data_IF_936710617918
#
_entry.id   IF_936710617918
#
_cell.length_a   1.000
_cell.length_b   1.000
_cell.length_c   1.000
_cell.angle_alpha   90.00
_cell.angle_beta   90.00
_cell.angle_gamma   90.00
#
_symmetry.space_group_name_H-M   'P 1'
#
loop_
_entity.id
_entity.type
_entity.pdbx_description
1 polymer ?
#
# COMPACT_ATOMS: atom_id res chain seq x y z
N UNK A 1 2.23 19.52 -13.21
CA UNK A 1 1.55 17.98 -13.60
C UNK A 1 -0.25 17.91 -13.80
N UNK A 2 -0.52 17.38 -14.94
CA UNK A 2 -2.38 17.31 -14.74
C UNK A 2 -2.65 15.66 -14.47
N UNK A 3 -3.91 15.71 -13.83
CA UNK A 3 -3.67 14.39 -13.48
C UNK A 3 -5.06 14.09 -14.41
N UNK A 4 -6.07 13.25 -14.65
CA UNK A 4 -6.93 12.77 -15.35
C UNK A 4 -7.68 11.19 -15.00
N UNK A 5 -8.97 10.90 -14.55
CA UNK A 5 -9.74 9.55 -14.28
C UNK A 5 -9.44 8.58 -15.10
N UNK A 6 -9.60 7.47 -14.63
CA UNK A 6 -9.32 6.06 -15.59
C UNK A 6 -10.68 6.02 -16.33
N UNK A 7 -11.41 6.87 -15.84
CA UNK A 7 -13.34 6.86 -16.57
C UNK A 7 -13.35 7.90 -17.02
N UNK A 8 -12.77 8.38 -16.82
CA UNK A 8 -12.81 10.37 -17.55
C UNK A 8 -11.27 10.63 -18.05
N UNK A 9 -11.17 10.04 -19.55
CA UNK A 9 -9.89 11.18 -20.17
C UNK A 9 -9.75 12.46 -20.61
N UNK A 10 -11.23 12.81 -20.87
CA UNK A 10 -11.30 14.17 -20.75
C UNK A 10 -10.83 15.39 -19.83
N UNK A 11 -11.37 14.51 -17.68
CA UNK A 11 -11.17 15.30 -17.18
C UNK A 11 -9.71 15.88 -16.67
N UNK A 12 -9.60 17.26 -16.20
CA UNK A 12 -8.19 17.16 -15.88
C UNK A 12 -7.86 18.11 -14.19
N UNK A 13 -7.03 17.64 -13.40
CA UNK A 13 -7.04 18.03 -12.05
C UNK A 13 -5.43 18.43 -12.10
N UNK A 14 -5.52 19.25 -10.77
CA UNK A 14 -4.27 19.59 -10.26
C UNK A 14 -3.92 18.63 -9.20
N UNK A 15 -2.91 18.22 -8.90
CA UNK A 15 -2.32 17.36 -7.27
C UNK A 15 -3.14 17.94 -6.10
N UNK A 16 -3.13 19.47 -6.21
CA UNK A 16 -4.13 19.55 -4.77
C UNK A 16 -5.57 19.45 -4.58
N UNK A 17 -5.90 18.95 -6.01
CA UNK A 17 -7.47 19.08 -5.93
C UNK A 17 -7.93 17.08 -6.30
N UNK A 18 -6.70 16.89 -6.34
CA UNK A 18 -6.71 14.68 -6.02
C UNK A 18 -6.14 14.79 -4.58
N UNK A 19 -5.63 15.16 -3.93
CA UNK A 19 -4.25 14.98 -2.57
C UNK A 19 -5.61 14.04 -2.02
N UNK A 20 -6.77 15.05 -1.58
CA UNK A 20 -7.22 14.43 -0.52
C UNK A 20 -8.25 13.83 -1.44
N UNK A 21 -8.50 13.49 -2.52
CA UNK A 21 -9.46 12.44 -3.08
C UNK A 21 -8.78 10.95 -3.33
N UNK A 22 -9.74 10.15 -3.09
CA UNK A 22 -8.66 8.53 -3.43
C UNK A 22 -9.50 8.25 -4.54
N UNK A 23 -10.91 8.67 -4.73
CA UNK A 23 -11.71 8.51 -6.18
C UNK A 23 -11.87 9.68 -7.07
N UNK A 24 -12.18 9.57 -8.04
CA UNK A 24 -12.87 10.62 -8.52
C UNK A 24 -14.23 10.45 -8.90
N UNK A 25 -15.14 11.50 -8.87
CA UNK A 25 -16.36 11.28 -8.94
C UNK A 25 -17.30 10.30 -9.95
N UNK A 26 -16.64 10.03 -10.88
CA UNK A 26 -17.08 8.93 -11.91
C UNK A 26 -17.05 7.57 -11.31
N UNK A 27 -15.98 7.22 -9.58
CA UNK A 27 -15.21 6.54 -9.07
C UNK A 27 -14.51 5.67 -9.88
N UNK A 28 -13.48 6.51 -10.62
CA UNK A 28 -12.36 5.97 -11.51
C UNK A 28 -10.96 6.35 -10.20
N UNK A 29 -9.91 5.96 -10.97
CA UNK A 29 -8.98 6.18 -9.99
C UNK A 29 -7.75 7.72 -11.02
N UNK A 30 -7.38 8.60 -10.22
CA UNK A 30 -6.34 9.07 -10.61
C UNK A 30 -5.04 9.11 -10.98
N UNK A 31 -4.59 9.07 -12.26
CA UNK A 31 -3.01 9.26 -13.17
C UNK A 31 -2.73 10.22 -13.35
N UNK A 32 -1.32 10.61 -13.64
CA UNK A 32 -1.27 11.87 -14.10
C UNK A 32 -1.07 11.55 -15.93
N UNK A 33 -1.14 13.18 -16.32
CA UNK A 33 -1.44 12.36 -18.33
C UNK A 33 -0.15 12.18 -19.09
N UNK A 34 1.11 12.40 -18.42
CA UNK A 34 2.54 11.81 -18.97
C UNK A 34 3.17 11.15 -17.69
N UNK A 35 4.20 10.15 -17.90
CA UNK A 35 4.92 9.39 -17.04
C UNK A 35 6.33 10.22 -17.07
N UNK A 36 7.02 11.51 -16.35
CA UNK A 36 8.15 12.06 -16.01
C UNK A 36 9.46 10.89 -16.74
N UNK A 37 10.63 11.45 -16.88
CA UNK A 37 11.51 10.85 -17.21
C UNK A 37 12.65 11.39 -16.38
N UNK A 38 13.21 10.04 -15.78
CA UNK A 38 14.32 10.36 -14.82
C UNK A 38 15.94 10.26 -15.02
N UNK A 39 16.74 11.34 -15.24
CA UNK A 39 17.95 10.94 -15.47
C UNK A 39 18.88 9.74 -13.96
N UNK A 40 18.95 8.92 -14.02
CA UNK A 40 19.44 7.73 -13.70
C UNK A 40 21.04 8.52 -12.53
N UNK A 41 21.57 9.39 -14.00
CA UNK A 41 22.95 9.66 -13.23
C UNK A 41 23.16 10.79 -12.26
N UNK A 42 21.95 11.96 -12.78
CA UNK A 42 21.68 12.74 -11.80
C UNK A 42 21.42 12.32 -10.14
N UNK A 43 20.92 10.75 -9.48
CA UNK A 43 20.66 10.64 -8.54
C UNK A 43 21.59 9.86 -8.11
N UNK A 44 22.94 9.52 -8.35
CA UNK A 44 24.00 9.12 -8.06
C UNK A 44 24.37 10.15 -6.93
N UNK A 45 24.76 9.29 -5.73
CA UNK A 45 25.31 9.96 -4.46
C UNK A 45 24.74 10.83 -3.43
N UNK A 46 23.13 10.38 -3.89
CA UNK A 46 22.06 10.86 -3.52
C UNK A 46 21.70 10.89 -1.91
N UNK A 47 21.24 10.96 -0.83
CA UNK A 47 20.30 10.30 0.00
C UNK A 47 19.06 10.04 -0.44
N UNK A 48 18.64 9.01 0.57
CA UNK A 48 16.89 8.12 0.05
C UNK A 48 16.03 9.21 0.22
N UNK A 49 15.97 10.31 0.79
CA UNK A 49 14.72 11.52 0.86
C UNK A 49 15.63 12.49 -0.38
N UNK A 50 16.98 12.72 -1.02
CA UNK A 50 17.05 13.48 -2.18
C UNK A 50 16.42 12.73 -3.39
N UNK A 51 16.83 11.50 -3.61
CA UNK A 51 16.19 10.60 -4.44
C UNK A 51 14.69 10.65 -4.48
N UNK A 52 14.22 10.65 -3.35
CA UNK A 52 12.88 11.10 -3.37
C UNK A 52 12.25 12.26 -3.89
N UNK A 53 12.70 13.26 -3.21
CA UNK A 53 12.73 14.59 -3.91
C UNK A 53 12.14 15.01 -5.41
N UNK A 54 13.52 14.43 -5.90
CA UNK A 54 13.80 14.01 -7.50
C UNK A 54 12.74 13.34 -8.51
N UNK A 55 12.38 12.00 -7.71
CA UNK A 55 11.21 11.34 -8.13
C UNK A 55 9.88 12.08 -7.72
N UNK A 56 9.26 12.46 -6.82
CA UNK A 56 8.17 13.08 -6.48
C UNK A 56 8.25 14.46 -6.88
N UNK A 57 9.17 15.33 -7.01
CA UNK A 57 8.85 16.53 -7.78
C UNK A 57 7.89 16.69 -8.65
N UNK A 58 8.40 16.32 -9.67
CA UNK A 58 7.97 16.24 -11.26
C UNK A 58 6.40 15.83 -11.17
N UNK A 59 5.54 15.28 -10.15
CA UNK A 59 4.18 15.27 -9.84
C UNK A 59 3.54 15.84 -8.81
N UNK A 60 4.51 16.87 -8.39
CA UNK A 60 3.63 17.97 -7.55
C UNK A 60 4.43 19.56 -8.01
N UNK A 61 4.94 19.77 -8.75
CA UNK A 61 5.48 20.79 -9.10
C UNK A 61 4.94 21.98 -9.61
N UNK A 62 3.69 22.05 -9.76
CA UNK A 62 2.48 23.02 -9.38
C UNK A 62 1.39 23.31 -8.39
N UNK A 63 1.86 22.84 -7.49
CA UNK A 63 1.41 22.60 -6.02
C UNK A 63 2.31 22.93 -4.62
N UNK A 64 3.55 22.39 -4.65
CA UNK A 64 4.67 22.55 -3.73
C UNK A 64 6.10 22.61 -4.10
N UNK A 65 6.69 23.41 -3.39
CA UNK A 65 8.08 24.27 -4.05
C UNK A 65 8.78 23.05 -3.91
N UNK A 66 9.96 22.73 -4.76
CA UNK A 66 11.16 21.97 -4.47
C UNK A 66 11.47 21.89 -2.74
N UNK A 67 11.88 23.16 -2.15
CA UNK A 67 12.23 22.95 -0.89
C UNK A 67 11.28 22.85 -0.04
N UNK A 68 10.35 22.90 0.10
CA UNK A 68 9.08 22.69 1.30
C UNK A 68 8.79 21.12 0.77
N UNK A 69 8.92 20.28 -0.39
CA UNK A 69 9.02 18.79 -0.43
C UNK A 69 10.35 18.59 -0.07
N UNK A 70 11.28 18.95 0.11
CA UNK A 70 12.33 18.06 0.62
C UNK A 70 12.34 18.31 2.09
N UNK A 71 12.03 19.31 3.10
CA UNK A 71 11.70 19.20 3.90
C UNK A 71 10.35 18.26 4.90
N UNK A 72 9.45 18.35 4.09
CA UNK A 72 8.84 17.28 3.84
C UNK A 72 9.00 15.86 3.66
N UNK A 73 10.07 15.40 3.05
CA UNK A 73 10.59 13.88 2.86
C UNK A 73 11.57 13.81 4.12
N UNK A 74 12.34 14.85 4.30
CA UNK A 74 13.61 15.20 5.73
C UNK A 74 12.77 14.33 7.00
N UNK A 75 11.84 15.35 7.12
CA UNK A 75 10.91 15.01 7.96
C UNK A 75 10.02 13.59 8.27
N UNK A 76 9.62 12.92 7.06
CA UNK A 76 9.15 11.93 6.72
C UNK A 76 9.91 10.92 7.63
N UNK A 77 11.08 11.01 6.52
CA UNK A 77 11.98 9.41 6.52
C UNK A 77 13.14 9.47 8.19
N UNK A 78 13.10 10.46 8.88
CA UNK A 78 13.99 10.97 9.95
C UNK A 78 13.14 9.65 11.31
N UNK A 79 11.99 9.53 11.00
CA UNK A 79 11.64 8.57 11.94
C UNK A 79 12.04 6.90 11.65
N UNK A 80 12.95 6.81 10.85
CA UNK A 80 13.03 5.22 9.84
C UNK A 80 14.15 5.38 10.76
N UNK A 81 14.26 3.42 11.07
CA UNK A 81 15.75 3.31 12.12
C UNK A 81 16.31 2.61 11.35
N UNK A 82 16.43 3.09 10.04
CA UNK A 82 17.77 2.49 9.05
C UNK A 82 18.74 3.72 8.46
N UNK A 83 19.89 3.55 8.44
CA UNK A 83 20.58 4.39 7.47
C UNK A 83 20.08 4.72 6.06
N UNK A 84 19.60 3.34 5.50
CA UNK A 84 19.78 3.42 4.01
C UNK A 84 18.00 3.51 3.72
N UNK A 85 17.46 3.68 4.93
CA UNK A 85 16.30 3.68 4.57
C UNK A 85 15.25 2.31 4.45
N UNK A 86 15.62 2.07 3.01
CA UNK A 86 15.06 1.12 2.46
C UNK A 86 16.10 0.15 2.09
N UNK A 87 17.09 -0.65 2.96
CA UNK A 87 18.17 -1.25 2.78
C UNK A 87 18.12 -2.41 1.55
N UNK A 88 18.99 -2.60 0.78
CA UNK A 88 19.07 -3.65 -0.12
C UNK A 88 20.00 -4.79 0.67
N UNK A 89 19.45 -6.29 0.84
CA UNK A 89 19.92 -7.27 1.39
C UNK A 89 20.74 -8.31 0.12
N UNK A 90 21.61 -8.74 -0.47
CA UNK A 90 22.11 -9.81 -1.19
C UNK A 90 21.61 -11.09 -0.17
N UNK A 91 20.38 -12.46 -0.50
CA UNK A 91 20.55 -13.27 -0.02
C UNK A 91 21.66 -14.50 -0.52
N UNK A 92 21.41 -14.13 -1.78
CA UNK A 92 22.41 -15.44 -2.66
C UNK A 92 22.91 -14.56 -3.82
N UNK A 93 23.70 -14.95 -4.62
CA UNK A 93 24.37 -14.41 -6.04
C UNK A 93 23.52 -13.70 -7.11
N UNK A 94 23.55 -12.80 -6.98
CA UNK A 94 21.57 -11.99 -8.06
C UNK A 94 20.56 -12.09 -7.40
N UNK A 95 19.93 -12.30 -5.84
CA UNK A 95 19.08 -12.76 -5.74
C UNK A 95 19.11 -11.66 -4.07
N UNK A 96 18.40 -10.46 -4.36
CA UNK A 96 18.23 -9.45 -2.99
C UNK A 96 16.93 -9.15 -2.84
N UNK A 97 16.98 -8.93 -0.82
CA UNK A 97 16.09 -8.51 -0.92
C UNK A 97 15.57 -7.20 -0.29
N UNK A 98 14.65 -6.41 -1.11
CA UNK A 98 13.84 -5.19 -0.63
C UNK A 98 13.86 -4.79 0.78
N UNK A 99 14.10 -4.32 2.11
CA UNK A 99 13.43 -4.49 3.23
C UNK A 99 12.89 -3.16 3.28
N UNK A 100 11.62 -3.53 3.15
CA UNK A 100 10.76 -1.93 3.45
C UNK A 100 10.12 -2.02 5.25
N UNK A 101 10.86 -2.18 6.21
CA UNK A 101 10.52 -2.74 7.25
C UNK A 101 10.76 -1.78 8.55
N UNK A 102 11.75 -0.76 8.34
CA UNK A 102 12.35 0.04 9.10
C UNK A 102 11.66 1.70 9.24
N UNK A 103 10.26 1.75 9.21
CA UNK A 103 9.32 2.76 9.35
C UNK A 103 8.76 2.51 11.04
N UNK A 104 7.81 3.46 11.14
CA UNK A 104 7.22 3.20 12.51
C UNK A 104 6.86 2.06 13.36
N UNK A 105 6.17 1.29 12.19
CA UNK A 105 5.29 0.12 12.14
C UNK A 105 5.24 -0.97 11.84
N UNK A 106 6.87 -1.08 10.99
CA UNK A 106 7.34 -2.09 10.82
C UNK A 106 6.65 -3.05 9.91
N UNK A 107 5.97 -2.15 8.52
CA UNK A 107 5.83 -2.79 7.30
C UNK A 107 5.80 -1.49 6.13
N UNK A 108 5.75 -2.03 4.67
CA UNK A 108 6.35 -1.37 3.41
C UNK A 108 5.43 -0.03 3.66
N UNK A 109 4.27 -0.17 4.40
CA UNK A 109 2.91 1.06 4.24
C UNK A 109 3.47 2.48 5.33
N UNK A 110 4.70 2.01 5.88
CA UNK A 110 5.32 3.54 6.53
C UNK A 110 5.40 4.45 5.44
N UNK A 111 6.29 3.75 4.47
CA UNK A 111 7.32 4.57 3.16
C UNK A 111 5.64 5.77 2.89
N UNK A 112 4.75 5.09 2.33
CA UNK A 112 4.00 6.11 1.72
C UNK A 112 3.00 6.95 2.46
N UNK A 113 2.69 6.16 4.00
CA UNK A 113 1.69 6.79 4.68
C UNK A 113 2.80 8.00 5.86
N UNK A 114 3.56 7.68 6.29
CA UNK A 114 4.33 8.76 6.67
C UNK A 114 4.72 9.91 5.83
N UNK A 115 4.50 9.77 4.96
CA UNK A 115 4.59 10.76 3.45
C UNK A 115 3.39 11.47 3.77
N UNK A 116 2.67 10.54 3.85
CA UNK A 116 1.17 11.18 3.30
C UNK A 116 0.48 11.92 4.53
N UNK A 117 0.46 11.73 5.53
CA UNK A 117 0.62 12.28 6.58
C UNK A 117 1.14 14.10 6.97
N UNK A 118 2.53 14.09 6.69
CA UNK A 118 3.27 15.27 6.53
C UNK A 118 2.77 16.14 5.25
N UNK A 119 2.19 15.54 4.17
CA UNK A 119 2.30 16.27 2.88
C UNK A 119 0.82 16.65 3.04
N UNK A 120 -0.44 16.06 4.01
CA UNK A 120 -1.65 16.66 4.35
C UNK A 120 -1.66 17.95 5.52
N UNK A 121 -0.56 17.69 6.16
CA UNK A 121 -0.13 18.82 7.45
C UNK A 121 0.03 19.66 6.51
N UNK A 122 1.14 19.90 6.06
CA UNK A 122 1.60 20.94 5.05
C UNK A 122 0.77 22.11 4.54
N UNK A 123 -0.13 21.01 3.29
CA UNK A 123 -0.47 21.35 2.76
C UNK A 123 -2.30 21.98 3.28
N UNK A 124 -2.40 21.47 4.76
CA UNK A 124 -2.71 22.19 5.66
C UNK A 124 -2.96 23.69 6.11
N UNK A 125 -1.80 23.79 6.12
CA UNK A 125 -1.23 25.39 6.63
C UNK A 125 -0.80 26.27 5.95
N UNK A 126 -0.96 25.48 4.35
CA UNK A 126 -1.16 26.83 3.36
C UNK A 126 -2.73 26.90 3.21
N UNK A 127 -3.56 25.92 3.36
CA UNK A 127 -5.02 26.37 2.40
C UNK A 127 -6.00 25.51 4.22
N UNK A 128 -5.65 26.14 5.07
CA UNK A 128 -6.42 26.25 6.07
C UNK A 128 -7.96 25.26 6.29
N UNK A 129 -8.14 23.98 6.45
CA UNK A 129 -9.62 23.39 6.38
C UNK A 129 -9.18 22.37 7.25
N UNK A 130 -10.45 21.77 8.01
CA UNK A 130 -10.65 20.48 9.06
C UNK A 130 -10.87 19.27 8.10
N UNK A 131 -9.75 18.22 8.04
CA UNK A 131 -10.35 17.24 7.34
C UNK A 131 -10.54 15.67 8.21
N UNK A 132 -11.38 14.58 7.75
CA UNK A 132 -11.53 13.79 8.69
C UNK A 132 -11.01 12.18 7.80
N UNK A 133 -9.85 11.89 7.89
CA UNK A 133 -9.53 10.66 7.57
C UNK A 133 -10.51 9.33 8.16
N UNK A 134 -10.91 8.33 7.14
CA UNK A 134 -11.90 7.35 7.32
C UNK A 134 -11.29 5.80 6.97
N UNK A 135 -10.93 4.94 7.52
CA UNK A 135 -10.46 3.84 6.97
C UNK A 135 -11.18 2.66 7.90
N UNK A 136 -10.91 1.51 6.85
CA UNK A 136 -11.03 0.23 7.21
C UNK A 136 -9.92 -0.46 6.91
N UNK A 137 -9.48 -1.22 7.74
CA UNK A 137 -8.10 -1.95 8.06
C UNK A 137 -7.93 -3.27 8.37
N UNK A 138 -7.18 -4.59 7.92
CA UNK A 138 -6.73 -5.34 8.42
C UNK A 138 -5.98 -5.68 9.42
N UNK A 139 -5.00 -4.05 9.72
CA UNK A 139 -4.18 -3.84 10.94
C UNK A 139 -2.96 -3.47 10.33
N UNK A 140 -1.89 -3.65 9.29
CA UNK A 140 -0.78 -3.04 8.79
C UNK A 140 -1.17 -1.46 8.29
N UNK A 141 -2.16 -1.25 7.40
CA UNK A 141 -2.62 -0.06 6.99
C UNK A 141 -3.19 0.78 7.88
N UNK A 142 -4.19 0.53 8.74
CA UNK A 142 -4.43 1.31 9.77
C UNK A 142 -3.84 1.57 11.08
N UNK A 143 -2.16 0.78 11.17
CA UNK A 143 -1.13 1.06 12.29
C UNK A 143 -0.70 2.20 11.84
N UNK A 144 -0.32 1.72 10.19
CA UNK A 144 0.62 2.75 9.29
C UNK A 144 0.27 4.34 9.52
N UNK A 145 -1.70 4.19 9.13
CA UNK A 145 -1.91 5.82 8.97
C UNK A 145 -2.31 6.10 10.61
N UNK A 146 -2.70 5.70 11.70
CA UNK A 146 -2.34 5.97 13.19
C UNK A 146 -1.81 6.63 13.52
N UNK A 147 -0.16 6.62 13.29
CA UNK A 147 1.35 6.50 13.51
C UNK A 147 1.72 8.02 12.54
N UNK A 148 0.70 7.94 11.11
CA UNK A 148 1.36 9.32 10.10
C UNK A 148 0.63 10.39 10.27
N UNK A 149 -0.35 10.14 11.07
CA UNK A 149 -1.50 11.22 11.52
C UNK A 149 -1.41 12.05 13.14
N UNK A 150 -1.23 10.88 13.74
CA UNK A 150 -1.41 10.87 15.01
C UNK A 150 -0.92 12.66 15.23
N UNK A 151 -1.17 13.25 16.43
CA UNK A 151 -0.90 14.98 16.90
C UNK A 151 -0.85 16.09 15.41
N UNK A 152 -1.66 15.45 14.30
CA UNK A 152 -1.58 16.25 13.44
C UNK A 152 -2.45 17.00 13.60
N UNK A 153 -2.72 18.30 13.52
CA UNK A 153 -3.65 19.32 13.64
C UNK A 153 -4.55 19.71 12.73
N UNK A 154 -5.54 19.75 12.92
CA UNK A 154 -7.13 19.73 11.92
C UNK A 154 -7.35 18.85 11.14
N UNK A 155 -6.43 17.36 11.59
CA UNK A 155 -7.20 15.87 10.88
C UNK A 155 -7.25 15.17 12.09
N UNK A 156 -8.47 14.66 11.81
CA UNK A 156 -9.20 13.57 12.58
C UNK A 156 -9.04 12.02 12.08
N UNK A 157 -8.95 11.05 12.69
CA UNK A 157 -8.36 9.73 12.27
C UNK A 157 -9.05 8.70 13.06
N UNK A 158 -10.23 8.03 12.15
CA UNK A 158 -11.31 7.06 12.49
C UNK A 158 -10.90 5.89 11.35
N UNK A 159 -10.28 4.61 12.64
CA UNK A 159 -9.85 3.45 12.01
C UNK A 159 -11.01 2.28 12.40
N UNK A 160 -11.30 1.76 11.14
CA UNK A 160 -12.48 0.70 11.92
C UNK A 160 -11.57 -0.49 11.54
N UNK A 161 -11.54 -1.60 12.70
CA UNK A 161 -11.06 -2.70 12.68
C UNK A 161 -11.72 -4.26 13.06
N UNK A 162 -12.17 -5.57 12.63
CA UNK A 162 -12.93 -6.46 13.22
C UNK A 162 -12.47 -6.61 14.53
N UNK A 163 -13.25 -6.46 15.54
CA UNK A 163 -12.86 -6.92 16.99
C UNK A 163 -12.02 -8.52 16.82
N UNK A 164 -11.16 -8.53 17.92
CA UNK A 164 -10.21 -9.70 17.89
C UNK A 164 -9.65 -10.17 17.00
N UNK A 165 -9.90 -9.60 15.25
CA UNK A 165 -10.00 -10.52 13.81
C UNK A 165 -8.24 -9.69 13.06
N UNK A 166 -7.86 -8.68 14.46
CA UNK A 166 -6.36 -8.66 13.97
C UNK A 166 -5.27 -9.06 14.66
N UNK A 167 -4.07 -8.97 14.54
CA UNK A 167 -3.05 -9.55 15.09
C UNK A 167 -2.87 -8.73 16.52
N UNK A 168 -2.36 -9.41 17.83
CA UNK A 168 -2.24 -8.63 18.28
C UNK A 168 -1.08 -7.19 18.61
N UNK A 169 -0.33 -7.83 18.05
CA UNK A 169 1.16 -6.58 17.61
C UNK A 169 0.08 -5.66 16.92
N UNK A 170 -0.86 -5.72 15.86
CA UNK A 170 -1.29 -4.96 15.14
C UNK A 170 -2.11 -3.92 15.57
N UNK A 171 -3.24 -5.00 16.66
CA UNK A 171 -4.15 -4.16 17.34
C UNK A 171 -3.52 -3.13 18.42
N UNK A 172 -2.51 -3.36 19.36
CA UNK A 172 -1.59 -2.65 19.74
C UNK A 172 -1.13 -1.16 19.23
N UNK A 173 -0.35 -1.91 17.81
CA UNK A 173 -0.17 -0.56 17.24
C UNK A 173 -1.16 0.41 16.90
N UNK A 174 -2.08 0.23 17.04
CA UNK A 174 -3.20 1.03 16.42
C UNK A 174 -4.04 1.41 17.70
N UNK A 175 -4.19 0.60 19.35
CA UNK A 175 -5.03 0.93 20.41
C UNK A 175 -4.01 1.63 21.47
N UNK A 176 -2.92 1.65 21.26
CA UNK A 176 -1.90 2.20 22.48
C UNK A 176 -1.30 3.16 21.74
N UNK A 177 -2.05 4.02 20.70
CA UNK A 177 -1.98 5.43 20.42
C UNK A 177 -2.82 6.00 21.05
N UNK A 178 -2.84 6.60 21.69
CA UNK A 178 -3.77 7.42 22.96
C UNK A 178 -3.55 9.02 22.39
N UNK A 179 -4.52 9.56 21.32
CA UNK A 179 -4.18 11.22 20.96
C UNK A 179 -5.70 11.82 20.39
N UNK A 180 -5.77 12.64 20.85
CA UNK A 180 -7.36 13.85 20.58
C UNK A 180 -7.58 13.28 19.65
N UNK A 181 -7.40 13.17 18.55
CA UNK A 181 -7.69 13.39 16.79
C UNK A 181 -7.92 11.89 16.25
N UNK A 182 -7.27 10.86 17.25
CA UNK A 182 -6.84 9.01 17.05
C UNK A 182 -8.28 8.67 17.31
N UNK A 183 -8.93 8.11 16.86
CA UNK A 183 -10.24 6.92 16.80
C UNK A 183 -10.33 5.92 16.16
N UNK A 184 -9.96 4.58 17.20
CA UNK A 184 -9.89 3.37 16.99
C UNK A 184 -11.26 2.70 17.12
N UNK A 185 -12.01 1.66 16.39
CA UNK A 185 -13.70 1.42 16.38
C UNK A 185 -13.09 0.04 15.81
N UNK A 186 -13.17 -1.11 17.19
CA UNK A 186 -13.74 -2.33 16.75
C UNK A 186 -15.24 -2.68 16.29
N UNK A 187 -15.08 -3.06 15.15
CA UNK A 187 -16.67 -3.88 14.70
C UNK A 187 -17.23 -5.46 15.30
N UNK A 188 -18.03 -5.78 15.80
CA UNK A 188 -18.16 -6.77 16.15
C UNK A 188 -18.82 -7.69 14.45
N UNK A 189 -17.69 -7.82 13.44
CA UNK A 189 -18.15 -8.08 12.51
C UNK A 189 -16.41 -8.78 12.14
N UNK A 190 -16.91 -8.78 10.60
CA UNK A 190 -15.17 -8.79 9.80
C UNK A 190 -15.20 -7.92 9.13
N UNK A 191 -13.54 -8.11 8.05
CA UNK A 191 -13.03 -6.92 7.64
C UNK A 191 -13.67 -6.55 6.35
N UNK A 192 -14.61 -6.96 5.94
CA UNK A 192 -15.46 -6.45 4.81
C UNK A 192 -16.88 -5.88 5.70
N UNK A 193 -17.20 -5.97 6.48
CA UNK A 193 -18.55 -5.67 7.43
C UNK A 193 -17.58 -4.14 7.66
N UNK A 194 -16.55 -3.98 7.77
CA UNK A 194 -15.81 -2.60 8.17
C UNK A 194 -15.65 -2.00 6.71
N UNK A 195 -15.59 -2.29 5.92
CA UNK A 195 -15.35 -1.95 4.51
C UNK A 195 -16.68 -1.71 4.32
N UNK A 196 -17.64 -2.31 3.97
CA UNK A 196 -19.50 -1.91 3.35
C UNK A 196 -19.38 -1.10 4.49
N UNK A 197 -19.06 -0.20 6.09
CA UNK A 197 -19.48 0.70 6.89
C UNK A 197 -18.86 1.52 6.01
N UNK A 198 -17.49 2.07 5.94
CA UNK A 198 -17.27 3.16 4.97
C UNK A 198 -17.22 3.17 3.99
N UNK A 199 -17.46 2.12 3.14
CA UNK A 199 -18.23 2.86 1.66
C UNK A 199 -19.56 3.60 2.02
N UNK A 200 -20.55 3.16 2.57
CA UNK A 200 -21.57 3.65 3.08
C UNK A 200 -21.49 5.21 3.80
N UNK A 201 -20.43 5.48 4.72
CA UNK A 201 -20.62 6.75 5.16
C UNK A 201 -19.54 7.67 3.74
N UNK A 202 -19.12 7.31 3.23
CA UNK A 202 -18.40 7.91 1.67
C UNK A 202 -19.04 8.71 0.76
N UNK A 203 -20.82 7.71 1.01
CA UNK A 203 -21.91 7.98 -0.38
C UNK A 203 -22.75 9.05 0.74
N UNK A 204 -22.75 8.89 1.53
CA UNK A 204 -23.82 9.88 2.58
C UNK A 204 -23.72 10.93 2.63
N UNK A 205 -24.81 11.85 1.86
CA UNK A 205 -24.77 13.30 1.78
C UNK A 205 -24.40 13.94 3.15
N UNK A 206 -25.50 13.49 3.85
CA UNK A 206 -24.89 14.32 5.15
C UNK A 206 -23.70 14.54 5.87
N UNK A 207 -23.09 13.34 6.06
CA UNK A 207 -21.45 13.53 6.47
C UNK A 207 -20.86 14.14 5.50
N UNK A 208 -21.10 13.87 4.12
CA UNK A 208 -20.32 14.90 3.16
C UNK A 208 -20.43 16.18 2.86
N UNK A 209 -21.62 16.88 3.57
CA UNK A 209 -21.53 18.18 3.73
C UNK A 209 -20.85 18.76 5.02
N UNK A 210 -21.04 17.58 6.19
CA UNK A 210 -20.40 18.28 7.39
C UNK A 210 -19.25 18.15 7.73
N UNK A 211 -18.63 16.94 6.94
CA UNK A 211 -17.13 16.79 7.35
C UNK A 211 -16.01 16.72 6.00
N UNK A 212 -15.21 16.74 5.44
CA UNK A 212 -14.44 16.60 4.40
C UNK A 212 -13.69 15.09 4.55
N UNK A 213 -14.58 14.10 4.19
CA UNK A 213 -13.75 12.88 4.27
C UNK A 213 -13.04 13.19 3.60
N UNK A 214 -11.86 12.19 3.97
CA UNK A 214 -10.99 11.75 3.09
C UNK A 214 -10.31 10.06 3.10
N UNK A 215 -9.95 9.55 2.15
CA UNK A 215 -9.47 7.65 2.04
C UNK A 215 -8.33 7.85 2.24
N UNK A 216 -7.44 7.60 3.30
CA UNK A 216 -6.22 6.45 3.11
C UNK A 216 -5.81 5.68 2.58
N UNK A 217 -6.98 4.89 1.71
CA UNK A 217 -6.73 3.81 0.92
C UNK A 217 -5.28 3.87 -0.40
N UNK A 218 -5.35 2.21 -0.40
CA UNK A 218 -3.71 2.26 -1.39
C UNK A 218 -4.19 2.78 -2.68
N UNK A 219 -5.12 3.35 -2.45
CA UNK A 219 -5.81 3.72 -4.44
C UNK A 219 -5.90 5.15 -4.20
N UNK A 220 -5.14 5.81 -3.06
CA UNK A 220 -4.53 7.50 -3.17
C UNK A 220 -3.03 7.54 -3.99
N UNK A 221 -3.22 8.64 -5.04
CA UNK A 221 -2.08 8.84 -5.88
C UNK A 221 -0.81 9.22 -4.90
N UNK A 222 -1.20 9.60 -4.13
CA UNK A 222 0.10 10.50 -3.41
C UNK A 222 0.83 9.37 -2.67
N UNK A 223 0.11 8.04 -1.82
CA UNK A 223 1.14 6.69 -1.75
C UNK A 223 1.52 6.01 -2.89
N UNK A 224 1.15 5.89 -4.04
CA UNK A 224 1.67 5.30 -5.26
C UNK A 224 3.31 5.95 -5.59
N UNK A 225 2.71 7.51 -5.59
CA UNK A 225 4.31 8.04 -5.88
C UNK A 225 5.27 7.58 -4.35
N UNK A 226 4.54 7.88 -3.76
CA UNK A 226 5.87 7.46 -2.84
C UNK A 226 6.61 6.10 -2.76
N UNK A 227 5.98 4.97 -3.28
CA UNK A 227 6.02 3.79 -3.40
C UNK A 227 7.09 3.53 -5.02
N UNK A 228 7.15 4.49 -5.78
CA UNK A 228 8.14 4.30 -6.84
C UNK A 228 9.64 4.65 -6.52
N UNK A 229 10.00 5.66 -5.54
CA UNK A 229 10.54 5.73 -5.13
C UNK A 229 11.78 4.63 -4.23
N UNK A 230 11.61 3.76 -3.62
CA UNK A 230 12.30 2.73 -3.40
C UNK A 230 12.70 1.74 -4.53
N UNK A 231 11.70 1.88 -5.75
CA UNK A 231 12.43 1.37 -6.55
C UNK A 231 13.58 1.62 -7.07
N UNK A 232 13.66 2.92 -7.53
CA UNK A 232 14.94 3.52 -8.03
C UNK A 232 16.31 3.73 -6.63
N UNK A 233 15.89 3.40 -5.44
CA UNK A 233 16.66 3.15 -4.64
C UNK A 233 17.15 1.64 -4.76
N UNK A 234 16.70 0.79 -4.62
CA UNK A 234 16.72 -0.26 -5.18
C UNK A 234 18.25 -0.64 -5.94
N UNK A 235 17.63 0.17 -7.16
CA UNK A 235 18.31 0.09 -8.23
C UNK A 235 19.81 0.50 -7.95
N UNK A 236 19.62 1.75 -7.26
CA UNK A 236 20.53 2.48 -7.36
C UNK A 236 21.61 1.85 -6.02
N UNK A 237 21.62 0.86 -5.15
CA UNK A 237 22.23 -0.13 -4.41
C UNK A 237 22.39 -1.14 -5.04
N UNK A 238 22.73 -0.95 -6.22
CA UNK A 238 23.11 -2.15 -7.44
C UNK A 238 24.49 -1.80 -8.22
N UNK A 239 24.99 -2.34 -8.82
CA UNK A 239 26.06 -2.34 -10.31
C UNK A 239 25.21 -2.72 -11.60
N UNK A 240 23.92 -3.20 -11.38
CA UNK A 240 23.37 -3.94 -12.09
C UNK A 240 22.78 -3.11 -13.31
N UNK A 241 23.04 -3.23 -14.45
CA UNK A 241 22.81 -2.41 -16.12
C UNK A 241 21.06 -2.76 -15.86
N UNK A 242 20.28 -3.70 -15.67
CA UNK A 242 19.02 -4.24 -15.49
C UNK A 242 18.36 -4.66 -14.19
N UNK A 243 17.55 -4.55 -13.36
CA UNK A 243 16.89 -5.48 -12.19
C UNK A 243 15.44 -5.78 -12.36
N UNK A 244 15.10 -6.97 -11.79
CA UNK A 244 13.91 -7.69 -12.06
C UNK A 244 13.05 -7.87 -10.52
N UNK A 245 12.17 -7.15 -10.66
CA UNK A 245 11.25 -7.06 -9.08
C UNK A 245 10.13 -8.04 -8.81
N UNK A 246 10.11 -8.81 -8.10
CA UNK A 246 8.61 -9.54 -7.29
C UNK A 246 8.43 -8.59 -5.91
N UNK A 247 6.96 -8.70 -6.37
CA UNK A 247 6.31 -7.91 -5.75
C UNK A 247 4.84 -8.82 -5.01
N UNK A 248 5.00 -9.55 -3.37
CA UNK A 248 4.03 -9.76 -2.76
C UNK A 248 3.12 -8.60 -3.04
N UNK A 249 1.51 -8.75 -3.72
CA UNK A 249 0.74 -8.14 -4.13
C UNK A 249 -0.33 -8.69 -3.88
N UNK A 250 -1.70 -8.12 -3.56
CA UNK A 250 -3.57 -8.09 -3.61
C UNK A 250 -3.67 -6.87 -4.03
N UNK A 251 -3.41 -5.85 -3.44
CA UNK A 251 -4.23 -4.44 -3.90
C UNK A 251 -3.83 -3.88 -5.25
N UNK A 252 -2.28 -4.63 -5.56
CA UNK A 252 -1.72 -3.82 -6.86
C UNK A 252 -1.03 -2.50 -6.78
N UNK A 253 -1.29 -2.06 -5.75
CA UNK A 253 -0.44 -0.64 -5.90
C UNK A 253 0.41 -0.88 -5.97
N UNK A 254 1.46 -1.38 -5.46
CA UNK A 254 2.66 -1.57 -5.05
C UNK A 254 3.47 -1.98 -6.35
N UNK A 255 2.90 -3.08 -6.87
CA UNK A 255 3.81 -3.28 -7.92
C UNK A 255 3.50 -2.21 -9.61
N UNK A 256 2.17 -1.65 -9.59
CA UNK A 256 2.15 -0.64 -10.28
C UNK A 256 3.10 0.68 -9.90
N UNK A 257 3.44 0.70 -8.94
CA UNK A 257 4.49 1.52 -8.45
C UNK A 257 5.44 1.01 -8.73
N UNK A 258 6.56 0.23 -9.21
CA UNK A 258 7.33 -0.28 -10.21
C UNK A 258 7.06 -0.34 -12.11
N UNK A 259 5.61 -0.65 -11.85
CA UNK A 259 5.54 0.10 -13.45
C UNK A 259 5.59 1.51 -14.19
N UNK A 260 5.52 2.23 -12.80
CA UNK A 260 5.54 3.96 -12.45
C UNK A 260 7.02 4.20 -12.62
N UNK A 261 8.16 3.20 -11.95
CA UNK A 261 9.07 3.14 -12.13
C UNK A 261 9.65 2.96 -13.79
N UNK A 262 9.69 2.13 -13.89
CA UNK A 262 9.80 1.97 -15.61
C UNK A 262 9.46 2.39 -16.59
N UNK A 263 8.05 3.12 -16.43
CA UNK A 263 7.69 4.15 -17.45
C UNK A 263 8.42 5.44 -17.61
N UNK A 264 9.20 5.62 -15.75
CA UNK A 264 9.53 6.74 -16.04
C UNK A 264 11.41 6.69 -15.82
N UNK A 265 11.70 5.55 -16.55
CA UNK A 265 13.18 5.36 -17.58
C UNK A 265 13.95 4.40 -16.49
N UNK A 266 13.96 3.70 -15.15
CA UNK A 266 14.44 2.64 -14.54
C UNK A 266 13.98 1.74 -15.03
N UNK A 267 15.79 0.50 -15.58
CA UNK A 267 15.87 -0.20 -16.55
C UNK A 267 15.37 -1.65 -15.65
N UNK A 268 13.86 -1.69 -15.64
CA UNK A 268 13.61 -2.84 -15.32
C UNK A 268 13.17 -3.99 -16.07
N UNK A 269 13.67 -5.14 -15.83
CA UNK A 269 13.34 -6.05 -16.60
C UNK A 269 11.49 -6.73 -16.55
N UNK A 270 11.38 -7.77 -15.59
CA UNK A 270 10.62 -8.19 -15.59
C UNK A 270 9.86 -7.76 -14.21
N UNK A 271 8.34 -7.49 -14.12
CA UNK A 271 7.64 -7.70 -12.68
C UNK A 271 7.08 -9.21 -12.52
N UNK A 272 7.07 -9.75 -11.44
CA UNK A 272 6.72 -10.73 -11.04
C UNK A 272 5.96 -10.33 -9.69
N UNK A 273 4.34 -10.69 -10.00
CA UNK A 273 3.47 -10.83 -9.17
C UNK A 273 3.18 -12.14 -8.18
N UNK A 274 3.18 -11.57 -7.23
CA UNK A 274 3.21 -12.86 -6.41
C UNK A 274 1.85 -12.66 -5.62
N UNK A 275 1.41 -13.63 -5.36
CA UNK A 275 -0.09 -14.07 -4.73
C UNK A 275 -0.55 -14.62 -3.73
N UNK A 276 -0.89 -14.80 -2.91
CA UNK A 276 -1.50 -15.72 -2.13
C UNK A 276 -2.70 -16.93 -2.87
N UNK A 277 -3.28 -17.60 -2.23
CA UNK A 277 -4.20 -18.49 -3.06
C UNK A 277 -5.62 -17.55 -3.23
N UNK A 278 -5.40 -16.13 -2.69
CA UNK A 278 -6.43 -15.31 -3.94
C UNK A 278 -5.50 -14.84 -5.23
N UNK A 279 -5.71 -15.58 -5.98
CA UNK A 279 -4.88 -15.59 -7.36
C UNK A 279 -5.83 -14.57 -8.58
N UNK A 280 -7.00 -13.95 -8.13
CA UNK A 280 -7.51 -13.20 -9.87
C UNK A 280 -6.37 -12.65 -10.18
N UNK A 281 -4.95 -12.03 -9.31
CA UNK A 281 -3.94 -11.13 -10.29
C UNK A 281 -3.36 -12.21 -11.42
N UNK A 282 -3.10 -13.79 -10.84
CA UNK A 282 -2.52 -14.42 -11.64
C UNK A 282 -3.61 -15.15 -12.74
N UNK A 283 -4.35 -15.16 -12.12
CA UNK A 283 -5.86 -15.48 -13.24
C UNK A 283 -5.54 -14.51 -14.69
N UNK A 284 -5.78 -13.21 -14.56
CA UNK A 284 -5.72 -12.10 -15.71
C UNK A 284 -4.36 -12.23 -16.29
N UNK A 285 -3.58 -12.52 -15.78
CA UNK A 285 -1.98 -12.56 -16.58
C UNK A 285 -1.99 -13.58 -17.58
N UNK A 286 -1.96 -14.83 -16.76
CA UNK A 286 -1.74 -15.99 -17.25
C UNK A 286 -2.91 -16.53 -18.59
N UNK A 287 -4.49 -15.81 -18.21
CA UNK A 287 -5.29 -16.25 -19.14
C UNK A 287 -6.16 -15.24 -19.62
N UNK A 288 -6.39 -13.66 -19.17
CA UNK A 288 -7.11 -13.02 -19.52
C UNK A 288 -8.30 -12.78 -18.50
N UNK A 289 -8.12 -13.68 -17.70
CA UNK A 289 -9.39 -13.79 -17.04
C UNK A 289 -9.80 -13.60 -15.50
N UNK A 290 -10.64 -12.49 -15.64
CA UNK A 290 -10.51 -11.96 -14.35
C UNK A 290 -12.23 -12.16 -13.92
N UNK A 291 -12.05 -13.01 -12.72
CA UNK A 291 -13.45 -13.55 -12.26
C UNK A 291 -13.41 -13.43 -10.80
N UNK A 292 -14.58 -13.29 -10.25
CA UNK A 292 -14.63 -12.84 -8.79
C UNK A 292 -14.98 -14.39 -8.02
N UNK A 293 -13.88 -14.90 -7.35
CA UNK A 293 -14.16 -15.63 -5.98
C UNK A 293 -14.42 -15.86 -4.87
N UNK A 294 -14.64 -16.51 -3.76
CA UNK A 294 -14.72 -16.09 -2.65
C UNK A 294 -13.02 -15.64 -1.91
N UNK A 295 -13.26 -14.87 -1.04
CA UNK A 295 -12.09 -14.72 -0.62
C UNK A 295 -11.49 -15.99 0.31
N UNK A 296 -10.27 -16.37 0.35
CA UNK A 296 -9.78 -17.51 1.20
C UNK A 296 -8.91 -16.73 2.28
N UNK A 297 -9.36 -16.96 3.74
CA UNK A 297 -8.28 -16.25 4.49
C UNK A 297 -6.85 -17.36 4.62
N UNK A 298 -5.43 -16.63 4.30
CA UNK A 298 -4.52 -17.08 4.30
C UNK A 298 -3.36 -16.40 5.49
N UNK A 299 -2.51 -16.88 6.10
CA UNK A 299 -1.65 -16.56 7.12
C UNK A 299 -0.78 -15.16 6.48
N UNK A 300 -1.43 -14.94 4.92
CA UNK A 300 -1.00 -13.27 4.60
C UNK A 300 -2.06 -12.31 4.65
N UNK A 301 -2.58 -12.01 5.43
CA UNK A 301 -4.00 -11.63 5.27
C UNK A 301 -3.96 -9.87 4.53
N UNK A 302 -3.35 -9.31 4.44
CA UNK A 302 -2.96 -8.23 3.33
C UNK A 302 -2.93 -8.25 2.27
N UNK A 303 -3.09 -9.55 1.78
CA UNK A 303 -3.28 -10.31 0.13
C UNK A 303 -4.94 -10.86 0.06
N UNK A 304 -5.49 -11.11 0.81
CA UNK A 304 -6.62 -11.69 1.00
C UNK A 304 -8.09 -10.73 0.50
N UNK A 305 -7.54 -11.11 -0.95
CA UNK A 305 -8.04 -10.36 -1.92
C UNK A 305 -8.98 -10.53 -3.22
N UNK A 306 -9.89 -10.48 -3.43
CA UNK A 306 -10.57 -11.09 -4.79
C UNK A 306 -10.82 -9.54 -5.54
N UNK A 307 -10.96 -8.06 -5.77
CA UNK A 307 -10.94 -7.37 -6.19
C UNK A 307 -9.86 -6.48 -6.07
N UNK A 308 -8.82 -6.44 -6.89
CA UNK A 308 -7.53 -5.53 -7.13
C UNK A 308 -7.62 -4.45 -7.58
N UNK A 309 -7.97 -3.28 -6.62
CA UNK A 309 -8.10 -1.90 -6.96
C UNK A 309 -7.45 -1.17 -7.77
N UNK A 310 -6.61 -1.37 -7.57
CA UNK A 310 -5.37 -0.29 -8.70
C UNK A 310 -4.83 -0.97 -9.92
N UNK A 311 -5.65 -2.52 -10.08
CA UNK A 311 -5.20 -3.19 -11.35
C UNK A 311 -6.07 -2.31 -12.34
N UNK A 312 -6.36 -1.46 -12.12
CA UNK A 312 -7.74 -0.77 -13.05
C UNK A 312 -7.16 0.67 -13.99
N UNK A 313 -6.04 0.80 -12.84
CA UNK A 313 -4.57 1.83 -13.70
C UNK A 313 -3.78 0.91 -14.46
N UNK A 314 -3.44 -0.17 -14.08
CA UNK A 314 -2.94 -0.96 -15.59
C UNK A 314 -3.78 -1.70 -16.77
N UNK A 315 -4.90 -1.92 -16.29
CA UNK A 315 -6.03 -1.96 -17.56
C UNK A 315 -6.44 -0.55 -18.14
N UNK A 316 -6.32 0.62 -17.60
CA UNK A 316 -6.50 2.17 -18.53
C UNK A 316 -5.31 1.90 -19.28
N UNK A 317 -4.05 1.61 -18.62
CA UNK A 317 -3.15 1.63 -19.82
C UNK A 317 -2.86 1.02 -20.61
N UNK A 318 -3.49 -0.46 -20.58
CA UNK A 318 -3.28 -2.02 -21.42
C UNK A 318 -4.35 -1.04 -22.85
N UNK A 319 -5.69 -0.85 -22.30
CA UNK A 319 -6.86 -0.08 -23.23
C UNK A 319 -5.82 1.26 -23.88
N UNK A 320 -4.80 1.43 -23.79
CA UNK A 320 -4.00 2.71 -24.48
C UNK A 320 -4.61 4.24 -24.04
N UNK A 321 -5.43 3.89 -22.88
CA UNK A 321 -5.70 5.10 -22.19
C UNK A 321 -7.47 5.52 -22.45
N UNK A 322 -8.12 4.56 -22.99
CA UNK A 322 -9.14 4.57 -23.61
C UNK A 322 -10.48 4.48 -22.26
N UNK A 323 -10.63 5.71 -21.44
CA UNK A 323 -11.52 5.66 -20.26
C UNK A 323 -13.23 4.61 -20.78
N UNK A 324 -13.78 4.43 -22.15
CA UNK A 324 -14.60 4.53 -22.40
C UNK A 324 -14.99 2.80 -22.32
N UNK A 325 -13.85 2.26 -22.73
CA UNK A 325 -13.30 0.58 -23.13
C UNK A 325 -13.09 0.12 -21.20
N UNK A 326 -12.76 1.48 -20.31
CA UNK A 326 -12.64 1.18 -18.67
C UNK A 326 -13.80 0.72 -18.17
N UNK A 327 -15.20 1.97 -18.69
CA UNK A 327 -16.18 1.73 -18.04
C UNK A 327 -16.51 0.26 -18.17
N UNK A 328 -16.63 -0.26 -19.88
CA UNK A 328 -17.21 -1.35 -20.32
C UNK A 328 -16.75 -2.47 -19.51
N UNK A 329 -15.27 -2.59 -19.25
CA UNK A 329 -14.95 -3.79 -18.22
C UNK A 329 -15.53 -3.88 -16.99
N UNK A 330 -15.31 -2.52 -16.14
CA UNK A 330 -16.00 -2.55 -15.11
C UNK A 330 -17.52 -2.46 -15.28
N UNK A 331 -18.05 -2.21 -15.60
CA UNK A 331 -20.02 -2.45 -15.80
C UNK A 331 -20.06 -4.07 -16.01
N UNK A 332 -19.25 -4.46 -16.95
CA UNK A 332 -19.36 -5.97 -17.38
C UNK A 332 -18.95 -6.82 -16.10
N UNK A 333 -18.31 -6.73 -15.66
CA UNK A 333 -17.25 -7.14 -14.24
C UNK A 333 -18.16 -7.38 -12.92
N UNK A 334 -19.15 -5.86 -12.74
CA UNK A 334 -19.85 -5.84 -11.67
C UNK A 334 -21.03 -6.07 -11.58
N UNK A 335 -21.52 -6.47 -12.98
CA UNK A 335 -23.19 -7.05 -12.98
C UNK A 335 -22.62 -8.66 -13.32
N UNK A 336 -21.06 -9.00 -13.95
CA UNK A 336 -21.78 -10.64 -14.38
C UNK A 336 -20.49 -11.68 -13.18
N UNK A 337 -19.58 -10.45 -12.37
CA UNK A 337 -18.88 -10.95 -11.75
C UNK A 337 -17.51 -11.78 -12.13
N UNK A 338 -17.66 -11.23 -13.67
CA UNK A 338 -16.42 -11.45 -14.50
C UNK A 338 -16.38 -10.67 -15.97
N UNK A 339 -15.06 -10.88 -16.51
CA UNK A 339 -15.00 -10.24 -17.82
C UNK A 339 -13.70 -10.92 -18.39
N UNK A 340 -13.50 -11.01 -19.47
CA UNK A 340 -12.28 -11.74 -19.81
C UNK A 340 -11.63 -11.15 -21.42
N UNK A 341 -10.57 -10.77 -20.94
CA UNK A 341 -9.74 -9.58 -22.11
C UNK A 341 -9.29 -9.96 -23.07
N UNK A 342 -9.31 -9.58 -24.26
CA UNK A 342 -8.92 -9.97 -25.41
C UNK A 342 -7.31 -10.36 -25.87
N UNK A 343 -7.08 -11.03 -26.68
CA UNK A 343 -5.41 -11.52 -27.00
C UNK A 343 -4.37 -10.59 -26.86
N UNK A 344 -5.08 -9.68 -27.15
CA UNK A 344 -4.37 -8.28 -27.48
C UNK A 344 -3.84 -7.52 -26.31
N UNK A 345 -4.51 -7.38 -25.83
CA UNK A 345 -4.68 -6.45 -24.04
C UNK A 345 -4.12 -7.65 -22.80
N UNK A 346 -4.23 -9.38 -23.01
CA UNK A 346 -3.28 -10.42 -22.51
C UNK A 346 -2.45 -10.56 -22.67
N UNK A 347 -2.12 -10.02 -24.23
CA UNK A 347 -0.34 -9.87 -24.03
C UNK A 347 0.30 -8.27 -24.31
N UNK A 348 -0.35 -7.16 -23.93
CA UNK A 348 0.36 -6.37 -23.21
C UNK A 348 0.27 -6.89 -21.84
N UNK A 349 -0.36 -7.48 -20.51
CA UNK A 349 0.13 -7.75 -19.52
C UNK A 349 1.49 -8.48 -19.54
N UNK A 350 1.09 -10.21 -20.40
CA UNK A 350 2.32 -10.85 -20.21
C UNK A 350 3.54 -10.11 -20.25
N UNK A 351 3.35 -9.16 -21.44
CA UNK A 351 4.54 -8.20 -21.79
C UNK A 351 5.26 -8.10 -20.52
N UNK A 352 4.79 -7.00 -19.56
CA UNK A 352 4.98 -6.54 -17.95
C UNK A 352 5.03 -7.50 -17.10
N UNK A 353 4.48 -8.39 -17.43
CA UNK A 353 4.10 -9.12 -15.76
C UNK A 353 4.21 -10.67 -15.84
N UNK A 354 5.08 -11.06 -15.02
CA UNK A 354 4.76 -12.90 -14.61
C UNK A 354 3.78 -12.78 -13.35
N UNK A 355 3.24 -14.01 -13.12
CA UNK A 355 2.55 -13.87 -12.05
C UNK A 355 2.69 -15.78 -11.47
N UNK A 356 2.62 -15.68 -9.79
CA UNK A 356 2.67 -16.92 -9.08
C UNK A 356 1.69 -16.90 -8.06
N UNK A 357 0.78 -17.98 -7.60
CA UNK A 357 0.00 -18.05 -6.70
C UNK A 357 1.50 -19.26 -5.85
N UNK A 358 1.15 -18.77 -4.24
CA UNK A 358 1.70 -19.18 -3.08
C UNK A 358 0.72 -19.76 -1.93
N UNK A 359 0.42 -21.06 -1.67
CA UNK A 359 -0.31 -21.46 -0.73
C UNK A 359 -0.01 -21.06 0.70
N UNK A 360 -0.48 -21.39 1.26
CA UNK A 360 -0.58 -21.79 2.86
C UNK A 360 0.88 -22.38 3.17
N UNK A 361 0.84 -23.73 2.58
CA UNK A 361 1.89 -24.63 2.98
C UNK A 361 3.33 -24.38 1.99
N UNK A 362 2.74 -23.99 1.09
CA UNK A 362 4.23 -23.18 0.41
C UNK A 362 5.08 -21.83 1.55
N UNK A 363 4.26 -21.14 1.68
CA UNK A 363 4.66 -20.19 2.42
C UNK A 363 5.40 -20.57 3.66
N UNK A 364 4.50 -21.61 4.24
CA UNK A 364 5.23 -21.76 5.75
C UNK A 364 6.40 -22.90 5.72
N UNK A 365 6.66 -23.65 4.50
CA UNK A 365 8.11 -24.35 4.13
C UNK A 365 8.99 -23.08 3.48
N UNK A 366 8.28 -21.73 3.09
CA UNK A 366 9.39 -21.03 2.43
C UNK A 366 10.10 -20.54 3.66
N UNK A 367 9.51 -19.92 4.85
CA UNK A 367 9.50 -19.42 6.00
C UNK A 367 10.40 -20.49 6.65
N UNK A 368 10.56 -21.22 6.69
CA UNK A 368 11.28 -22.94 7.51
C UNK A 368 12.80 -22.86 6.55
N UNK A 369 12.45 -22.92 5.25
CA UNK A 369 13.49 -22.69 4.75
C UNK A 369 14.71 -21.59 4.53
N UNK A 370 14.24 -20.68 4.87
CA UNK A 370 14.90 -19.03 4.28
C UNK A 370 15.62 -19.35 6.20
N UNK A 371 15.02 -19.48 6.88
CA UNK A 371 15.48 -19.64 8.52
C UNK A 371 16.14 -20.64 8.52
N UNK A 372 16.48 -21.69 7.91
CA UNK A 372 17.35 -22.71 7.76
C UNK A 372 18.84 -22.72 7.16
N UNK A 373 18.51 -21.60 5.57
CA UNK A 373 19.49 -21.82 5.39
C UNK A 373 20.17 -20.49 5.34
N UNK A 374 19.62 -19.46 5.45
CA UNK A 374 20.19 -18.24 5.72
C UNK A 374 20.35 -17.01 7.28
N UNK A 375 19.42 -18.18 8.29
CA UNK A 375 18.80 -17.24 8.97
C UNK A 375 18.09 -16.38 9.13
N UNK A 376 17.56 -15.79 7.98
CA UNK A 376 16.41 -15.16 7.39
C UNK A 376 15.24 -15.31 7.85
N UNK A 377 14.15 -14.73 9.34
CA UNK A 377 13.36 -14.96 9.37
C UNK A 377 12.00 -13.55 8.67
N UNK A 378 11.47 -14.65 7.48
CA UNK A 378 10.28 -13.50 6.57
C UNK A 378 9.12 -14.03 7.36
N UNK A 379 8.41 -12.74 7.22
CA UNK A 379 6.77 -12.39 7.48
C UNK A 379 6.45 -12.87 6.31
N UNK A 380 4.45 -14.13 6.17
CA UNK A 380 4.30 -14.46 5.68
C UNK A 380 3.49 -13.67 3.89
N UNK A 381 3.95 -12.67 4.15
CA UNK A 381 3.83 -12.20 2.78
C UNK A 381 4.75 -12.13 2.07
N UNK A 382 5.91 -11.60 2.95
CA UNK A 382 7.09 -11.85 2.18
C UNK A 382 7.38 -13.09 1.68
N UNK A 383 7.06 -14.27 2.53
CA UNK A 383 7.43 -15.38 1.92
C UNK A 383 6.48 -16.14 0.72
N UNK A 384 6.07 -15.10 0.16
CA UNK A 384 5.34 -15.35 -1.44
C UNK A 384 6.27 -14.88 -2.41
N UNK A 385 6.60 -13.80 -2.09
CA UNK A 385 7.66 -13.32 -2.91
C UNK A 385 9.08 -13.88 -3.26
N UNK A 386 9.87 -14.30 -1.66
CA UNK A 386 10.71 -15.25 -1.30
C UNK A 386 10.58 -16.72 -2.15
N UNK A 387 9.45 -17.20 -2.11
CA UNK A 387 9.10 -18.57 -3.20
C UNK A 387 9.42 -18.14 -4.45
N UNK A 388 9.00 -17.16 -4.99
CA UNK A 388 9.55 -16.70 -6.55
C UNK A 388 10.70 -16.71 -6.76
N UNK A 389 11.49 -15.47 -5.78
CA UNK A 389 12.92 -15.81 -5.94
C UNK A 389 13.79 -16.54 -6.11
N UNK A 390 13.28 -17.73 -4.72
CA UNK A 390 13.96 -19.01 -4.54
C UNK A 390 14.20 -19.82 -5.97
N UNK A 391 12.83 -20.19 -6.63
CA UNK A 391 12.55 -20.33 -7.65
C UNK A 391 13.36 -20.25 -9.03
N UNK A 392 13.86 -18.87 -8.95
CA UNK A 392 14.32 -18.24 -10.32
C UNK A 392 16.05 -19.30 -10.58
N UNK A 393 16.28 -19.42 -11.76
CA UNK A 393 16.81 -20.46 -12.29
C UNK A 393 18.13 -19.61 -13.41
N UNK A 394 17.74 -18.45 -13.57
CA UNK A 394 18.88 -17.78 -14.10
C UNK A 394 19.42 -16.83 -13.90
N UNK A 395 20.58 -16.44 -14.23
CA UNK A 395 21.59 -15.17 -13.55
C UNK A 395 21.30 -13.70 -13.36
N UNK A 396 20.04 -13.60 -14.02
CA UNK A 396 19.18 -12.14 -13.62
C UNK A 396 19.20 -11.72 -12.68
N UNK A 397 19.38 -10.81 -12.20
CA UNK A 397 19.29 -10.01 -10.78
C UNK A 397 17.38 -9.51 -10.61
N UNK A 398 17.32 -10.06 -9.55
CA UNK A 398 16.14 -9.94 -9.01
C UNK A 398 16.26 -9.64 -7.58
N UNK A 399 15.11 -8.62 -7.59
CA UNK A 399 14.67 -7.99 -5.83
C UNK A 399 13.22 -8.34 -5.44
N UNK A 400 13.34 -9.42 -4.48
CA UNK A 400 11.83 -9.12 -3.84
C UNK A 400 11.74 -8.50 -2.92
N UNK A 401 10.59 -7.79 -2.62
CA UNK A 401 10.19 -6.65 -1.46
C UNK A 401 9.81 -7.63 0.20
N UNK A 402 10.02 -7.04 0.66
CA UNK A 402 9.97 -7.29 1.99
C UNK A 402 8.86 -6.98 2.59
N UNK A 403 7.95 -7.10 3.07
CA UNK A 403 6.74 -6.54 3.15
C UNK A 403 6.53 -5.88 4.65
N UNK A 404 6.68 -6.42 6.15
CA UNK A 404 6.46 -6.29 7.12
C UNK A 404 7.35 -6.87 8.02
N UNK A 405 7.70 -6.71 9.47
CA UNK A 405 8.12 -7.45 10.22
C UNK A 405 7.77 -8.70 10.40
N UNK A 406 8.68 -9.96 10.76
CA UNK A 406 7.97 -11.21 10.87
C UNK A 406 6.86 -11.20 12.72
N UNK A 407 7.65 -10.60 13.30
CA UNK A 407 7.15 -10.22 14.83
C UNK A 407 5.73 -9.83 14.13
N UNK A 408 5.26 -9.38 13.28
CA UNK A 408 3.62 -8.86 12.99
C UNK A 408 2.76 -10.40 12.84
N UNK A 409 3.25 -11.33 12.62
CA UNK A 409 2.67 -12.57 12.38
C UNK A 409 3.30 -13.54 12.82
N UNK A 410 3.79 -13.57 14.31
CA UNK A 410 3.75 -14.26 15.10
C UNK A 410 3.38 -16.03 15.12
N UNK A 411 1.88 -15.89 14.87
CA UNK A 411 1.36 -17.23 15.18
C UNK A 411 1.71 -18.16 13.56
N UNK A 412 1.88 -17.21 12.48
CA UNK A 412 2.23 -18.47 11.18
C UNK A 412 3.84 -18.44 11.24
N UNK A 413 4.74 -17.13 11.81
CA UNK A 413 6.46 -17.78 11.88
C UNK A 413 6.71 -18.73 12.67
N UNK A 414 6.15 -18.58 14.10
CA UNK A 414 6.43 -19.70 15.02
C UNK A 414 6.28 -20.86 14.80
N UNK A 415 5.23 -21.25 14.29
CA UNK A 415 4.35 -22.35 13.46
C UNK A 415 5.86 -22.65 12.42
N UNK A 416 6.34 -21.97 11.26
CA UNK A 416 6.77 -22.23 10.39
C UNK A 416 8.22 -22.67 11.12
N UNK A 417 8.81 -22.30 11.90
CA UNK A 417 10.52 -22.34 12.58
C UNK A 417 10.40 -23.07 13.48
N UNK A 418 9.46 -23.34 14.08
CA UNK A 418 8.91 -23.95 15.53
C UNK A 418 9.90 -23.63 17.15
N UNK A 419 10.31 -22.29 16.49
CA UNK A 419 10.40 -21.61 17.72
C UNK A 419 9.79 -20.15 17.63
N UNK A 420 9.58 -19.66 18.97
CA UNK A 420 9.34 -17.65 19.24
C UNK A 420 9.98 -16.83 18.56
N UNK A 421 9.77 -16.11 18.26
CA UNK A 421 10.68 -15.12 17.47
C UNK A 421 11.08 -13.44 18.97
N UNK A 422 12.41 -13.09 18.87
CA UNK A 422 12.26 -12.24 19.62
C UNK A 422 11.68 -11.25 19.36
N UNK A 423 10.77 -10.20 20.01
CA UNK A 423 9.93 -8.81 19.61
C UNK A 423 11.40 -7.45 19.46
N UNK A 424 11.21 -6.88 18.36
CA UNK A 424 12.26 -5.57 18.70
C UNK A 424 11.45 -4.91 20.02
N UNK A 425 12.54 -4.18 20.68
CA UNK A 425 12.02 -3.37 22.32
C UNK A 425 10.87 -2.31 21.31
N UNK A 426 10.49 -2.28 20.97
CA UNK A 426 9.25 -0.93 20.46
C UNK A 426 8.29 -1.50 20.58
N UNK A 427 7.94 -2.88 19.80
CA UNK A 427 6.83 -3.69 19.70
C UNK A 427 6.17 -4.33 21.32
N UNK A 428 7.62 -5.02 21.95
CA UNK A 428 7.46 -5.83 23.31
C UNK A 428 7.30 -4.33 24.11
N UNK A 429 7.43 -3.22 24.40
CA UNK A 429 6.78 -2.38 25.19
C UNK A 429 5.55 -1.46 24.73
N UNK A 430 4.67 -2.48 23.49
CA UNK A 430 3.28 -2.21 22.97
C UNK A 430 2.68 -2.75 23.88
N UNK A 431 2.79 -3.86 24.58
CA UNK A 431 2.19 -4.97 25.54
C UNK A 431 1.84 -4.11 26.97
N UNK A 432 2.92 -3.38 27.49
CA UNK A 432 2.96 -2.54 29.05
C UNK A 432 1.70 -1.30 28.64
N UNK A 433 1.20 -0.93 27.10
CA UNK A 433 0.76 0.30 27.27
C UNK A 433 -1.01 -0.05 27.30
N UNK A 434 -1.74 0.87 27.95
CA UNK A 434 -3.45 0.91 27.75
C UNK A 434 -3.75 1.30 26.57
N UNK A 435 -4.69 0.58 26.43
CA UNK A 435 -5.46 0.32 24.70
C UNK A 435 -6.81 1.41 24.83
N UNK A 436 -7.11 2.20 23.72
CA UNK A 436 -8.01 2.88 23.74
C UNK A 436 -8.44 2.40 22.58
N UNK A 437 -9.67 1.87 22.62
CA UNK A 437 -10.68 1.63 21.29
C UNK A 437 -12.56 1.81 21.47
N UNK A 438 -13.08 1.91 21.00
CA UNK A 438 -14.46 2.06 20.98
C UNK A 438 -15.21 1.06 20.30
N UNK A 439 -15.84 -0.63 21.17
CA UNK A 439 -16.55 -1.68 20.52
C UNK A 439 -17.86 -1.00 19.80
N UNK A 440 -18.58 -0.76 18.57
CA UNK A 440 -19.35 -1.02 18.67
C UNK A 440 -19.88 -2.27 17.26
N UNK A 441 -21.19 -2.34 17.45
CA UNK A 441 -21.81 -3.31 16.70
C UNK A 441 -21.49 -3.29 15.06
N UNK A 442 -21.91 -4.29 14.02
CA UNK A 442 -21.88 -4.06 12.70
C UNK A 442 -23.23 -3.06 12.08
N UNK A 443 -22.79 -1.85 12.59
CA UNK A 443 -24.30 -1.12 12.08
C UNK A 443 -23.62 0.06 11.97
N UNK A 444 -24.07 0.96 10.68
CA UNK A 444 -23.47 2.53 10.06
C UNK A 444 -24.22 3.19 11.10
N UNK A 445 -25.49 3.48 11.48
CA UNK A 445 -26.15 4.16 12.60
C UNK A 445 -25.78 4.52 13.94
N UNK A 446 -24.66 3.85 14.71
CA UNK A 446 -24.05 3.56 15.67
C UNK A 446 -22.93 4.83 15.84
N UNK A 447 -22.51 4.57 14.94
CA UNK A 447 -21.49 5.61 14.32
C UNK A 447 -21.64 6.87 14.58
N UNK A 448 -23.05 7.17 13.90
CA UNK A 448 -23.31 8.75 13.91
C UNK A 448 -23.45 9.27 15.82
N UNK A 449 -23.46 7.96 16.35
CA UNK A 449 -24.14 8.55 17.83
C UNK A 449 -23.16 8.00 18.59
N UNK A 450 -22.01 8.13 18.28
CA UNK A 450 -20.60 7.58 18.72
C UNK A 450 -20.15 9.35 19.41
N UNK A 451 -19.55 9.34 20.80
CA UNK A 451 -19.58 10.93 21.17
C UNK A 451 -18.24 10.98 19.99
N UNK A 452 -18.80 12.30 19.46
CA UNK A 452 -18.15 13.38 19.11
C UNK A 452 -17.16 14.32 20.03
N UNK A 453 -15.74 14.54 19.42
CA UNK A 453 -14.95 15.06 20.50
C UNK A 453 -15.66 15.95 20.83
N UNK A 454 -16.39 17.18 20.38
CA UNK A 454 -17.27 18.08 20.34
C UNK A 454 -17.73 17.90 21.95
N UNK A 455 -18.20 16.28 21.93
CA UNK A 455 -19.11 16.33 23.65
C UNK A 455 -18.71 16.55 24.80
N UNK A 456 -16.93 16.21 24.96
CA UNK A 456 -16.27 16.53 26.00
C UNK A 456 -15.67 17.59 26.57
N UNK A 457 -16.85 18.48 25.28
CA UNK A 457 -15.93 20.42 26.00
C UNK A 457 -17.44 20.57 26.70
N UNK A 458 -18.60 20.22 27.03
CA UNK A 458 -19.45 20.73 27.95
C UNK A 458 -19.36 20.52 29.37
#
# INVERSE_FOLDING_TARGET
MKYLSTRDDSLSRSFNDILYQGLSRDGGLYLPQSWPKIDLLSLKNKSYEEVACEIIFPYVNESIEKLDLQKILNETYSNFNHEKIAPLVELENNKFLLELIYGPTYAFKDYALQFLGNLFSTSLEMSPKKITVLGATSGDTGSAAIHSFKSKKDINVFILHPHNKVSPIQQKQMTTVIDKNIFNIAIDGNFDDCQKIVKELFVDDEIQQSTSLTAVNSINWARLIAQVVYYFWAYLQTDKHQINFIVPSGNFGNIFSAFVAKQMGLPIGHLHIATNSNDILKSIVDTGEMKKKSVSQTYSPSMDIQVSSNFERQIFESLNRDSKKVNEVFENFSSKGFYQFDDSVLAKFQQIYKASSIDDSQTLETIKYVYEKYNYIADPHTATGLKVLLDKKDDEAWVSLVCAHPAKFDKAVNKAINKEIDLPKELSNLFDKEEKMTILPNSTCLLYTSPSPRDETK
#
